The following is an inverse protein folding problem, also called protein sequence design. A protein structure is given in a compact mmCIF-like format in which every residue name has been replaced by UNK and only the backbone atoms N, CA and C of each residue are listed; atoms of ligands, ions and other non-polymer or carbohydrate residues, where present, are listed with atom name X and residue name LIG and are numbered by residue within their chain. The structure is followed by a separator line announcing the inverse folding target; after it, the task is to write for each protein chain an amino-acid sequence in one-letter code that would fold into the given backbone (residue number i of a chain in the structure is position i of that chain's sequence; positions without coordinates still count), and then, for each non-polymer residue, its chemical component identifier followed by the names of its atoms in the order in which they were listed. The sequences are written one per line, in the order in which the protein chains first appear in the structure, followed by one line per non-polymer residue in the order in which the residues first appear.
data_IF_343738100348
#
_entry.id   IF_343738100348
#
_cell.length_a   1.000
_cell.length_b   1.000
_cell.length_c   1.000
_cell.angle_alpha   90.00
_cell.angle_beta   90.00
_cell.angle_gamma   90.00
#
_symmetry.space_group_name_H-M   'P 1'
#
loop_
_entity.id
_entity.type
_entity.pdbx_description
1 polymer ?
#
# COMPACT_ATOMS: atom_id res chain seq x y z
N UNK A 1 19.49 45.59 -1.01
CA UNK A 1 20.43 45.30 -2.34
C UNK A 1 18.61 44.23 -2.58
N UNK A 2 17.48 44.86 -3.14
CA UNK A 2 15.84 43.89 -3.32
C UNK A 2 16.48 43.07 -4.63
N UNK A 3 16.32 41.75 -4.42
CA UNK A 3 15.89 40.63 -5.77
C UNK A 3 14.67 41.05 -5.98
N UNK A 4 14.53 41.80 -7.25
CA UNK A 4 12.83 41.38 -7.69
C UNK A 4 12.64 40.11 -8.58
N UNK A 5 12.05 38.75 -8.03
CA UNK A 5 11.89 37.74 -8.66
C UNK A 5 10.50 38.26 -9.70
N UNK A 6 10.60 38.51 -10.86
CA UNK A 6 9.75 38.46 -12.36
C UNK A 6 8.93 36.91 -11.49
N UNK A 7 7.67 37.31 -11.55
CA UNK A 7 6.57 35.96 -12.25
C UNK A 7 6.62 36.17 -13.08
N UNK A 8 6.89 34.81 -14.00
CA UNK A 8 6.75 33.91 -15.25
C UNK A 8 5.48 33.61 -15.22
N UNK A 9 4.36 34.12 -15.17
CA UNK A 9 3.18 33.29 -15.33
C UNK A 9 3.32 32.53 -16.92
N UNK A 10 3.35 30.97 -16.65
CA UNK A 10 3.27 29.77 -18.21
C UNK A 10 1.98 29.76 -18.27
N UNK A 11 0.88 30.63 -19.10
CA UNK A 11 0.12 30.00 -20.11
C UNK A 11 0.24 29.01 -20.52
N UNK A 12 0.08 28.15 -20.16
CA UNK A 12 0.15 26.13 -21.15
C UNK A 12 -1.70 26.49 -21.95
N UNK A 13 -0.72 26.58 -23.13
CA UNK A 13 -1.77 26.94 -24.32
C UNK A 13 -2.11 25.54 -24.94
N UNK A 14 -2.92 24.96 -24.05
CA UNK A 14 -3.21 23.45 -24.95
C UNK A 14 -3.69 23.19 -26.02
N UNK A 15 -3.17 22.99 -27.31
CA UNK A 15 -3.87 22.68 -28.64
C UNK A 15 -4.95 22.01 -28.35
N UNK A 16 -6.24 22.70 -29.25
CA UNK A 16 -7.29 22.02 -29.77
C UNK A 16 -7.32 20.58 -30.35
N UNK A 17 -6.39 20.38 -30.61
CA UNK A 17 -5.47 19.09 -31.55
C UNK A 17 -4.99 18.21 -30.53
N UNK A 18 -5.04 18.52 -29.53
CA UNK A 18 -4.88 17.55 -28.24
C UNK A 18 -5.48 17.07 -27.60
N UNK A 19 -6.44 18.25 -27.62
CA UNK A 19 -7.89 17.86 -26.93
C UNK A 19 -8.73 17.23 -27.57
N UNK A 20 -8.68 17.49 -29.14
CA UNK A 20 -9.16 16.29 -30.13
C UNK A 20 -8.80 15.08 -30.12
N UNK A 21 -7.76 15.03 -29.96
CA UNK A 21 -6.42 13.61 -29.84
C UNK A 21 -6.96 13.11 -28.94
N UNK A 22 -7.20 13.71 -27.40
CA UNK A 22 -7.34 12.83 -25.92
C UNK A 22 -9.05 12.22 -25.98
N UNK A 23 -9.72 13.17 -26.82
CA UNK A 23 -11.19 12.88 -26.98
C UNK A 23 -11.24 11.80 -28.43
N UNK A 24 -10.91 11.70 -28.90
CA UNK A 24 -10.66 10.46 -30.27
C UNK A 24 -10.41 9.03 -29.29
N UNK A 25 -9.54 9.40 -28.66
CA UNK A 25 -9.32 7.70 -27.65
C UNK A 25 -10.17 7.64 -26.35
N UNK A 26 -10.87 8.88 -25.61
CA UNK A 26 -12.21 8.70 -24.73
C UNK A 26 -13.13 8.47 -25.86
N UNK A 27 -13.26 7.47 -26.55
CA UNK A 27 -14.96 6.83 -26.47
C UNK A 27 -15.92 6.78 -25.11
N UNK A 28 -16.76 6.85 -25.17
CA UNK A 28 -17.69 6.00 -23.73
C UNK A 28 -17.21 4.58 -24.12
N UNK A 29 -15.75 4.12 -23.00
CA UNK A 29 -15.55 3.26 -22.03
C UNK A 29 -17.08 3.05 -21.40
N UNK A 30 -17.93 2.65 -22.01
CA UNK A 30 -18.56 1.70 -21.11
C UNK A 30 -17.82 0.41 -20.48
N UNK A 31 -17.35 1.17 -19.43
CA UNK A 31 -17.14 0.30 -18.00
C UNK A 31 -17.89 -1.18 -17.78
N UNK A 32 -18.54 -1.55 -18.66
CA UNK A 32 -19.04 -3.18 -18.38
C UNK A 32 -17.61 -3.59 -18.02
N UNK A 33 -17.88 -4.13 -16.91
CA UNK A 33 -16.98 -5.33 -16.43
C UNK A 33 -17.23 -5.76 -17.35
N UNK A 34 -15.74 -5.98 -18.21
CA UNK A 34 -15.47 -7.47 -18.56
C UNK A 34 -14.68 -8.40 -17.67
N UNK A 35 -15.73 -9.16 -18.03
CA UNK A 35 -15.97 -10.23 -16.35
C UNK A 35 -15.04 -11.20 -16.45
N UNK A 36 -13.77 -10.82 -15.38
CA UNK A 36 -12.93 -11.90 -15.31
C UNK A 36 -14.14 -13.48 -15.35
N UNK A 37 -13.82 -14.20 -16.50
CA UNK A 37 -14.80 -15.25 -15.56
C UNK A 37 -13.85 -16.04 -14.38
N UNK A 38 -14.85 -16.62 -13.51
CA UNK A 38 -14.76 -16.42 -11.98
C UNK A 38 -14.34 -16.13 -10.75
N UNK A 39 -14.51 -14.49 -11.03
CA UNK A 39 -14.00 -13.99 -9.35
C UNK A 39 -15.42 -13.91 -9.20
N UNK A 40 -16.19 -14.95 -8.20
CA UNK A 40 -16.93 -14.28 -7.20
C UNK A 40 -16.42 -12.98 -6.61
N UNK A 41 -17.60 -11.57 -6.57
CA UNK A 41 -17.37 -11.02 -5.83
C UNK A 41 -16.70 -10.75 -4.58
N UNK A 42 -15.31 -9.96 -4.38
CA UNK A 42 -14.63 -10.29 -3.17
C UNK A 42 -15.86 -10.11 -2.04
N UNK A 43 -15.99 -9.12 -1.99
CA UNK A 43 -17.44 -9.00 -0.79
C UNK A 43 -18.72 -10.22 -0.90
N UNK A 44 -18.78 -11.06 -2.00
CA UNK A 44 -19.83 -11.94 -1.68
C UNK A 44 -18.86 -13.67 -1.74
N UNK A 45 -17.78 -13.47 -1.85
CA UNK A 45 -16.51 -14.65 -1.10
C UNK A 45 -16.18 -14.56 0.16
N UNK A 46 -15.99 -13.66 0.74
CA UNK A 46 -15.90 -13.27 1.66
C UNK A 46 -17.28 -13.55 2.54
N UNK A 47 -18.33 -13.42 1.87
CA UNK A 47 -19.86 -13.45 3.07
C UNK A 47 -20.44 -14.87 2.78
N UNK A 48 -20.42 -15.62 1.57
CA UNK A 48 -21.07 -16.85 1.46
C UNK A 48 -20.47 -18.62 2.07
N UNK A 49 -19.18 -18.26 2.32
CA UNK A 49 -18.57 -19.64 2.68
C UNK A 49 -17.31 -19.17 4.18
N UNK A 50 -18.71 -18.35 4.84
CA UNK A 50 -18.22 -17.86 6.18
C UNK A 50 -18.25 -19.20 7.52
N UNK A 51 -17.91 -20.61 7.03
CA UNK A 51 -17.16 -21.74 7.72
C UNK A 51 -15.94 -21.41 8.10
N UNK A 52 -15.70 -22.72 8.81
CA UNK A 52 -13.73 -22.69 9.46
C UNK A 52 -13.52 -22.86 7.89
N UNK A 53 -12.14 -22.07 8.58
CA UNK A 53 -10.94 -22.42 6.99
C UNK A 53 -10.60 -23.91 6.82
N UNK A 54 -9.91 -24.27 5.73
CA UNK A 54 -9.42 -25.27 5.55
C UNK A 54 -8.19 -25.37 6.45
N UNK A 55 -8.13 -26.23 7.13
CA UNK A 55 -6.70 -27.36 7.96
C UNK A 55 -7.21 -26.29 9.72
N UNK A 56 -8.90 -26.00 9.74
CA UNK A 56 -8.78 -25.78 11.18
C UNK A 56 -10.04 -26.34 11.39
N UNK A 57 -9.81 -26.83 12.87
CA UNK A 57 -11.73 -27.65 13.86
C UNK A 57 -12.18 -26.63 14.07
N UNK A 58 -13.67 -26.36 13.82
CA UNK A 58 -14.83 -26.04 14.29
C UNK A 58 -14.70 -25.05 15.35
N UNK A 59 -14.25 -26.07 16.46
CA UNK A 59 -14.13 -25.61 18.08
C UNK A 59 -13.21 -24.71 17.64
N UNK A 60 -11.68 -24.84 17.35
CA UNK A 60 -10.50 -23.82 17.67
C UNK A 60 -10.88 -22.40 16.87
N UNK A 61 -11.10 -22.89 15.67
CA UNK A 61 -11.40 -21.38 14.91
C UNK A 61 -12.94 -20.66 15.55
N UNK A 62 -14.06 -20.70 16.52
CA UNK A 62 -14.52 -19.96 16.34
C UNK A 62 -14.31 -19.68 18.57
N UNK A 63 -13.89 -20.58 18.61
CA UNK A 63 -13.10 -20.27 20.62
C UNK A 63 -11.58 -19.42 20.16
N UNK A 64 -10.94 -19.50 19.58
CA UNK A 64 -9.43 -19.23 19.55
C UNK A 64 -8.77 -18.60 18.29
N UNK A 65 -8.46 -18.88 17.52
CA UNK A 65 -8.23 -18.18 16.01
C UNK A 65 -8.83 -16.91 16.17
N UNK A 66 -10.34 -16.65 15.73
CA UNK A 66 -10.63 -15.49 15.48
C UNK A 66 -10.11 -14.64 16.34
N UNK A 67 -10.35 -14.92 17.84
CA UNK A 67 -10.07 -13.84 18.62
C UNK A 67 -8.43 -13.86 18.99
N UNK A 68 -7.38 -14.58 18.13
CA UNK A 68 -5.95 -13.92 18.01
C UNK A 68 -5.92 -13.28 16.95
N UNK A 69 -6.77 -13.54 15.44
CA UNK A 69 -6.54 -12.48 14.65
C UNK A 69 -7.27 -11.23 14.37
N UNK A 70 -8.04 -11.28 15.17
CA UNK A 70 -8.60 -9.54 15.95
C UNK A 70 -7.71 -9.04 16.75
N UNK A 71 -7.17 -9.37 17.45
CA UNK A 71 -5.77 -8.87 18.48
C UNK A 71 -4.90 -8.60 16.52
N UNK A 72 -4.46 -9.27 16.25
CA UNK A 72 -3.01 -9.25 15.44
C UNK A 72 -3.17 -8.10 14.31
N UNK A 73 -4.75 -8.11 13.69
CA UNK A 73 -5.38 -7.46 12.83
C UNK A 73 -5.13 -5.58 13.87
N UNK A 74 -5.07 -5.47 14.98
CA UNK A 74 -4.86 -4.20 15.61
C UNK A 74 -2.94 -3.81 15.61
N UNK A 75 -2.58 -4.79 15.11
CA UNK A 75 -0.73 -4.39 14.96
C UNK A 75 -0.52 -3.50 14.27
N UNK A 76 -0.89 -3.69 12.33
CA UNK A 76 -0.22 -3.13 11.91
C UNK A 76 -0.62 -1.40 11.83
N UNK A 77 0.12 -0.67 11.71
CA UNK A 77 -0.14 0.58 11.46
C UNK A 77 0.62 1.10 10.49
N UNK A 78 -0.20 2.02 9.52
CA UNK A 78 -0.08 2.57 8.35
C UNK A 78 1.13 3.77 8.61
N UNK A 79 0.95 4.61 9.76
CA UNK A 79 2.17 5.35 10.08
C UNK A 79 3.50 4.93 10.42
N UNK A 80 3.55 3.87 11.13
CA UNK A 80 4.55 3.22 11.94
C UNK A 80 5.13 2.45 10.34
N UNK A 81 4.66 2.02 9.15
CA UNK A 81 4.91 1.00 8.08
C UNK A 81 5.84 2.01 7.37
N UNK A 82 5.15 3.33 7.13
CA UNK A 82 5.73 4.57 6.08
C UNK A 82 6.93 5.34 7.40
N UNK A 83 6.73 5.12 8.18
CA UNK A 83 7.99 5.52 9.20
C UNK A 83 9.61 4.64 8.72
N UNK A 84 9.39 3.84 8.85
CA UNK A 84 9.80 2.60 8.40
C UNK A 84 10.64 1.99 7.43
N UNK A 85 9.50 2.26 6.08
CA UNK A 85 10.24 2.43 4.80
C UNK A 85 11.13 3.37 4.41
N UNK A 86 10.68 4.77 5.11
CA UNK A 86 11.02 6.09 4.70
C UNK A 86 12.87 5.71 5.62
N UNK A 87 12.99 5.13 6.93
CA UNK A 87 14.52 4.67 7.46
C UNK A 87 15.09 3.68 6.88
N UNK A 88 14.51 3.08 6.30
CA UNK A 88 15.07 1.63 5.62
C UNK A 88 16.10 1.89 4.31
N UNK A 89 15.45 2.74 3.67
CA UNK A 89 15.43 3.20 2.01
C UNK A 89 16.05 4.83 1.90
N UNK A 90 16.43 5.26 3.34
CA UNK A 90 17.09 6.52 3.00
C UNK A 90 18.34 6.18 2.42
N UNK A 91 19.09 5.75 1.94
CA UNK A 91 20.54 5.25 1.58
C UNK A 91 20.65 3.74 1.10
N UNK A 92 21.77 3.69 0.32
CA UNK A 92 21.90 2.45 -0.26
C UNK A 92 22.55 1.84 1.03
N UNK A 93 22.56 0.36 1.13
CA UNK A 93 22.60 -0.37 2.59
C UNK A 93 23.47 -1.84 1.88
N UNK A 94 24.44 -2.17 1.23
CA UNK A 94 24.37 -3.20 0.46
C UNK A 94 25.34 -3.94 1.56
N UNK A 95 24.88 -5.14 1.42
CA UNK A 95 25.66 -6.20 2.93
C UNK A 95 27.02 -5.78 3.14
N UNK A 96 27.64 -5.67 4.22
CA UNK A 96 28.74 -5.57 4.92
C UNK A 96 29.46 -3.53 4.24
N UNK A 97 28.41 -3.06 3.95
CA UNK A 97 28.86 -1.64 3.64
C UNK A 97 27.81 -0.54 5.55
N UNK A 98 28.53 0.26 5.51
CA UNK A 98 28.04 1.07 6.90
C UNK A 98 26.87 0.97 6.44
N UNK A 99 26.19 1.45 5.43
CA UNK A 99 24.76 1.78 5.38
C UNK A 99 24.24 0.33 6.12
N UNK A 100 24.71 -0.84 5.74
CA UNK A 100 24.03 -1.94 6.45
C UNK A 100 24.03 -2.14 7.58
N UNK A 101 25.29 -1.88 8.55
CA UNK A 101 25.31 -1.76 9.69
C UNK A 101 24.29 -0.58 10.30
N UNK A 102 24.19 0.63 9.73
CA UNK A 102 23.28 1.89 10.19
C UNK A 102 21.72 0.70 10.37
N UNK A 103 20.86 0.13 9.34
CA UNK A 103 19.86 -0.45 8.70
C UNK A 103 19.98 -1.63 10.04
N UNK A 104 20.74 -2.46 10.34
CA UNK A 104 20.56 -3.53 11.23
C UNK A 104 20.56 -2.88 12.95
N UNK A 105 21.39 -2.03 13.14
CA UNK A 105 21.31 -1.47 14.07
C UNK A 105 20.18 -0.63 14.64
N UNK A 106 19.22 -0.04 13.49
CA UNK A 106 18.17 0.45 13.66
C UNK A 106 16.78 -0.77 14.09
N UNK A 107 17.41 -1.55 13.10
CA UNK A 107 16.13 -2.94 13.85
C UNK A 107 16.39 -3.30 15.18
N UNK A 108 17.64 -3.84 15.50
CA UNK A 108 17.90 -4.14 16.89
C UNK A 108 17.57 -3.46 17.89
N UNK A 109 17.64 -2.40 17.25
CA UNK A 109 16.94 -1.21 18.94
C UNK A 109 15.69 -0.96 18.51
N UNK A 110 14.91 -1.49 17.84
CA UNK A 110 13.42 -1.39 18.08
C UNK A 110 13.48 -2.86 17.93
N UNK A 111 13.53 -3.81 17.54
CA UNK A 111 13.35 -4.96 18.33
C UNK A 111 13.51 -5.04 19.71
N UNK A 112 14.47 -4.42 20.62
CA UNK A 112 15.29 -4.17 22.13
C UNK A 112 13.79 -3.40 22.33
N UNK A 113 13.68 -2.51 21.65
CA UNK A 113 12.32 -1.53 22.40
C UNK A 113 11.00 -2.04 22.66
N UNK A 114 10.85 -3.25 21.52
CA UNK A 114 9.36 -3.70 21.47
C UNK A 114 9.37 -5.15 22.61
N UNK A 115 10.97 -5.47 22.99
CA UNK A 115 11.17 -6.33 24.31
C UNK A 115 11.74 -7.93 23.87
N UNK A 116 12.51 -7.81 22.79
CA UNK A 116 12.81 -9.03 21.92
C UNK A 116 14.48 -9.12 21.74
#
# INVERSE_FOLDING_TARGET
MMIQSSGRVWRVRVSPLVLALTLLFAGPEDFEGRGRPHGIPLAKALSEDAGVPLGFSPQTWFEVEQRLEQRYLKIPSPARCRRFLRRLTAEPHVAGTPGDRRVTQFIYDEFKRDGL
#
